data_IF_756192719169
#
_entry.id   IF_756192719169
#
_cell.length_a   1.000
_cell.length_b   1.000
_cell.length_c   1.000
_cell.angle_alpha   90.00
_cell.angle_beta   90.00
_cell.angle_gamma   90.00
#
_symmetry.space_group_name_H-M   'P 1'
#
loop_
_entity.id
_entity.type
_entity.pdbx_description
1 polymer ?
#
# COMPACT_ATOMS: atom_id res chain seq x y z
N UNK A 1 45.50 -5.09 32.42
CA UNK A 1 44.60 -4.36 31.58
C UNK A 1 43.26 -4.72 31.30
N UNK A 2 42.30 -3.83 31.43
CA UNK A 2 40.53 -4.32 31.67
C UNK A 2 40.30 -4.50 30.40
N UNK A 3 39.02 -5.11 30.37
CA UNK A 3 37.96 -4.93 31.20
C UNK A 3 37.12 -5.29 32.09
N UNK A 4 36.46 -4.63 32.18
CA UNK A 4 35.42 -4.92 33.33
C UNK A 4 33.78 -5.70 32.66
N UNK A 5 33.31 -6.68 33.02
CA UNK A 5 31.83 -6.70 32.38
C UNK A 5 30.82 -6.03 32.56
N UNK A 6 29.92 -5.96 32.00
CA UNK A 6 29.10 -4.32 31.98
C UNK A 6 27.83 -5.12 32.57
N UNK A 7 27.24 -4.89 34.03
CA UNK A 7 26.29 -4.85 34.44
C UNK A 7 25.59 -4.64 33.72
N UNK A 8 24.50 -5.57 33.44
CA UNK A 8 22.96 -5.29 32.72
C UNK A 8 22.41 -5.22 33.88
N UNK A 9 21.71 -4.12 34.19
CA UNK A 9 20.20 -4.51 35.49
C UNK A 9 19.47 -4.87 34.35
N UNK A 10 18.95 -6.05 34.66
CA UNK A 10 18.14 -6.70 34.60
C UNK A 10 16.64 -5.83 35.49
N UNK A 11 16.18 -4.90 34.79
CA UNK A 11 14.58 -4.25 35.03
C UNK A 11 13.26 -5.50 34.95
N UNK A 12 13.30 -5.56 36.18
CA UNK A 12 12.12 -6.27 36.37
C UNK A 12 11.27 -5.40 36.18
N UNK A 13 10.73 -5.14 35.26
CA UNK A 13 9.45 -4.19 34.85
C UNK A 13 7.96 -5.19 34.81
N UNK A 14 7.41 -5.84 36.11
CA UNK A 14 6.45 -6.22 36.46
C UNK A 14 4.91 -5.66 35.80
N UNK A 15 5.17 -5.17 34.21
CA UNK A 15 4.07 -4.82 33.23
C UNK A 15 2.97 -5.76 33.65
N UNK A 16 2.06 -5.11 34.92
CA UNK A 16 0.57 -6.33 35.11
C UNK A 16 -0.09 -5.54 33.70
N UNK A 17 0.56 -6.25 32.55
CA UNK A 17 -0.61 -6.73 31.15
C UNK A 17 -2.08 -7.95 31.90
N UNK A 18 -3.04 -6.25 32.10
CA UNK A 18 -4.02 -6.36 31.64
C UNK A 18 -5.10 -6.95 30.48
N UNK A 19 -4.17 -8.68 30.31
CA UNK A 19 -4.90 -9.24 29.06
C UNK A 19 -6.57 -9.28 29.19
N UNK A 20 -6.91 -7.90 28.98
CA UNK A 20 -8.45 -8.26 29.50
C UNK A 20 -8.85 -8.58 27.22
N UNK A 21 -9.22 -10.01 27.50
CA UNK A 21 -9.73 -10.53 25.94
C UNK A 21 -10.17 -9.67 24.39
N UNK A 22 -8.95 -9.26 24.43
CA UNK A 22 -8.99 -8.80 22.91
C UNK A 22 -10.49 -8.61 22.03
N UNK A 23 -10.56 -10.10 21.66
CA UNK A 23 -11.64 -10.66 21.04
C UNK A 23 -12.95 -10.24 21.02
N UNK A 24 -13.56 -10.03 22.23
CA UNK A 24 -14.75 -10.02 23.11
C UNK A 24 -14.66 -8.57 23.03
N UNK A 25 -14.07 -7.81 23.40
CA UNK A 25 -13.84 -6.25 23.51
C UNK A 25 -14.22 -5.20 22.16
N UNK A 26 -13.71 -6.23 21.63
CA UNK A 26 -13.63 -5.63 19.87
C UNK A 26 -15.39 -6.20 19.17
N UNK A 27 -15.54 -7.21 19.46
CA UNK A 27 -17.26 -7.46 19.14
C UNK A 27 -17.70 -6.30 19.86
N UNK A 28 -17.96 -6.01 20.96
CA UNK A 28 -18.51 -5.10 21.78
C UNK A 28 -18.46 -3.54 21.17
N UNK A 29 -17.10 -3.18 20.98
CA UNK A 29 -16.37 -2.05 20.39
C UNK A 29 -17.35 -1.68 18.81
N UNK A 30 -17.33 -2.62 17.76
CA UNK A 30 -17.96 -2.46 16.64
C UNK A 30 -19.23 -2.27 16.86
N UNK A 31 -20.28 -2.85 17.54
CA UNK A 31 -21.80 -2.70 17.82
C UNK A 31 -21.87 -1.67 18.57
N UNK A 32 -21.29 -0.93 19.64
CA UNK A 32 -21.26 0.15 20.42
C UNK A 32 -20.99 1.21 19.41
N UNK A 33 -20.05 0.99 18.32
CA UNK A 33 -20.16 2.26 17.35
C UNK A 33 -20.53 2.48 16.05
N UNK A 34 -21.50 1.26 15.57
CA UNK A 34 -22.71 1.19 15.00
C UNK A 34 -23.92 2.00 15.71
N UNK A 35 -23.74 1.56 16.89
CA UNK A 35 -24.83 2.12 17.83
C UNK A 35 -24.79 3.53 18.37
N UNK A 36 -24.10 4.20 18.56
CA UNK A 36 -23.65 5.33 18.44
C UNK A 36 -23.41 6.42 17.35
N UNK A 37 -23.14 5.67 16.50
CA UNK A 37 -22.98 6.61 15.12
C UNK A 37 -24.81 6.56 13.86
N UNK A 38 -25.32 6.21 14.61
CA UNK A 38 -26.49 6.24 14.39
C UNK A 38 -27.16 6.93 15.33
N UNK A 39 -28.00 7.83 14.36
CA UNK A 39 -28.98 9.11 14.64
C UNK A 39 -29.79 8.29 15.68
N UNK A 40 -30.37 7.07 16.34
CA UNK A 40 -31.14 6.43 16.67
C UNK A 40 -30.77 6.62 18.37
N UNK A 41 -29.95 6.60 18.45
CA UNK A 41 -29.26 6.59 20.16
C UNK A 41 -29.47 7.90 20.83
N UNK A 42 -29.03 8.82 19.80
CA UNK A 42 -29.72 10.57 21.09
C UNK A 42 -31.24 10.65 20.61
N UNK A 43 -31.98 10.05 19.83
CA UNK A 43 -33.40 9.76 19.59
C UNK A 43 -33.57 9.06 21.14
N UNK A 44 -33.33 7.83 20.64
CA UNK A 44 -33.80 7.49 22.32
C UNK A 44 -33.68 8.01 23.61
N UNK A 45 -32.47 8.28 23.90
CA UNK A 45 -32.01 9.36 24.86
C UNK A 45 -32.59 10.30 25.55
N UNK A 46 -33.08 11.03 24.13
CA UNK A 46 -33.59 12.16 24.29
C UNK A 46 -35.00 12.22 25.00
N UNK A 47 -35.74 10.84 23.95
CA UNK A 47 -36.97 10.30 24.64
C UNK A 47 -37.32 9.98 26.24
N UNK A 48 -35.95 9.21 26.64
CA UNK A 48 -35.87 9.16 27.91
C UNK A 48 -36.14 10.26 28.76
N UNK A 49 -35.43 11.00 28.68
CA UNK A 49 -35.03 12.50 28.95
C UNK A 49 -36.78 13.08 29.34
N UNK A 50 -37.25 13.37 28.32
CA UNK A 50 -38.09 14.08 28.38
C UNK A 50 -39.54 13.47 28.94
N UNK A 51 -39.61 11.56 28.72
CA UNK A 51 -40.73 10.84 29.68
C UNK A 51 -40.48 10.97 30.84
N UNK A 52 -39.17 10.69 31.53
CA UNK A 52 -38.79 11.34 33.05
C UNK A 52 -39.15 12.31 33.58
N UNK A 53 -39.54 13.57 32.83
CA UNK A 53 -38.97 15.16 33.29
C UNK A 53 -41.07 15.37 33.11
N UNK A 54 -41.96 14.32 32.54
CA UNK A 54 -43.03 14.24 32.59
C UNK A 54 -43.88 13.29 33.36
N UNK A 55 -43.26 12.18 33.54
CA UNK A 55 -43.62 11.64 34.61
C UNK A 55 -43.15 12.29 36.24
N UNK A 56 -42.44 12.60 36.45
CA UNK A 56 -42.14 13.42 37.56
C UNK A 56 -43.01 15.19 37.61
N UNK A 57 -43.14 15.96 36.46
CA UNK A 57 -44.16 16.84 36.74
C UNK A 57 -46.08 16.11 36.84
N UNK A 58 -46.22 14.72 36.22
CA UNK A 58 -47.63 14.27 36.07
C UNK A 58 -47.89 13.94 37.47
N UNK A 59 -47.38 13.30 38.39
CA UNK A 59 -47.34 12.55 39.66
C UNK A 59 -46.95 14.15 40.82
N UNK A 60 -47.82 14.50 40.97
CA UNK A 60 -48.30 15.58 42.27
C UNK A 60 -47.71 15.08 43.83
N UNK A 61 -48.09 14.01 43.43
CA UNK A 61 -48.29 13.37 45.50
C UNK A 61 -47.22 12.87 45.84
N UNK A 62 -45.90 12.69 44.68
CA UNK A 62 -44.57 12.05 45.37
C UNK A 62 -43.40 12.65 44.77
N UNK A 63 -43.05 13.61 44.37
CA UNK A 63 -41.87 14.87 43.75
C UNK A 63 -40.93 13.86 44.02
N UNK A 64 -40.66 12.50 43.89
CA UNK A 64 -39.40 12.18 43.78
C UNK A 64 -38.18 12.47 42.87
N UNK A 65 -37.96 13.61 42.36
CA UNK A 65 -36.88 13.92 41.86
C UNK A 65 -37.41 15.72 41.56
N UNK A 66 -37.73 16.51 42.39
CA UNK A 66 -37.90 17.75 42.42
C UNK A 66 -36.81 18.61 41.75
N UNK A 67 -37.31 19.74 40.84
CA UNK A 67 -36.72 20.47 40.10
C UNK A 67 -35.21 21.23 41.15
N UNK A 68 -34.10 20.90 40.96
CA UNK A 68 -33.20 20.82 39.30
C UNK A 68 -32.98 18.96 39.21
N UNK A 69 -33.80 18.35 39.48
CA UNK A 69 -33.93 17.08 39.48
C UNK A 69 -32.43 16.52 39.43
N UNK A 70 -32.09 16.20 40.44
CA UNK A 70 -30.85 15.59 41.04
C UNK A 70 -30.40 14.31 40.81
N UNK A 71 -31.43 13.04 40.60
CA UNK A 71 -31.16 11.82 40.41
C UNK A 71 -30.86 11.89 38.41
N UNK A 72 -31.37 12.72 37.78
CA UNK A 72 -31.03 12.34 36.73
C UNK A 72 -29.98 12.74 36.21
N UNK A 73 -29.43 13.84 37.32
CA UNK A 73 -28.23 14.75 37.12
C UNK A 73 -26.85 13.89 37.38
N UNK A 74 -27.25 13.30 38.14
CA UNK A 74 -26.60 12.14 39.15
C UNK A 74 -26.36 10.72 38.03
N UNK A 75 -27.29 10.30 37.15
CA UNK A 75 -27.41 9.08 36.45
C UNK A 75 -26.30 9.32 35.14
N UNK A 76 -26.39 11.22 34.87
CA UNK A 76 -25.98 11.69 33.52
C UNK A 76 -24.19 11.71 34.03
N UNK A 77 -24.06 12.04 34.78
CA UNK A 77 -22.85 12.01 35.89
C UNK A 77 -22.12 10.79 35.61
N UNK A 78 -22.62 9.89 36.41
CA UNK A 78 -22.08 8.44 36.09
C UNK A 78 -22.00 7.62 35.01
N UNK A 79 -22.99 8.14 34.01
CA UNK A 79 -23.14 8.01 32.30
C UNK A 79 -21.25 8.37 31.95
N UNK A 80 -21.37 9.56 32.09
CA UNK A 80 -20.01 10.23 31.28
C UNK A 80 -19.29 9.41 32.31
N UNK A 81 -18.86 9.11 33.54
CA UNK A 81 -17.87 9.14 34.42
C UNK A 81 -17.51 7.19 33.74
N UNK A 82 -18.70 6.78 33.55
CA UNK A 82 -18.31 4.84 32.77
C UNK A 82 -17.95 5.36 31.36
N UNK A 83 -18.23 5.98 30.67
CA UNK A 83 -17.45 6.52 29.10
C UNK A 83 -16.47 6.84 29.23
N UNK A 84 -15.83 7.24 29.54
CA UNK A 84 -14.53 7.97 29.69
C UNK A 84 -13.41 6.14 29.64
N UNK A 85 -13.39 5.64 30.67
CA UNK A 85 -12.50 4.10 30.48
C UNK A 85 -12.83 3.27 29.47
N UNK A 86 -14.31 3.72 28.87
CA UNK A 86 -14.67 2.73 27.60
C UNK A 86 -14.32 3.44 26.42
N UNK A 87 -14.36 4.67 26.18
CA UNK A 87 -13.80 5.13 24.88
C UNK A 87 -12.03 5.10 25.14
N UNK A 88 -11.28 5.56 25.68
CA UNK A 88 -9.83 5.04 26.39
C UNK A 88 -9.86 3.24 25.74
N UNK A 89 -10.44 2.69 26.03
CA UNK A 89 -10.23 1.30 25.93
C UNK A 89 -10.42 0.94 24.36
N UNK A 90 -11.49 1.86 23.18
CA UNK A 90 -11.75 1.59 22.17
C UNK A 90 -10.56 2.14 21.26
N UNK A 91 -9.78 3.43 21.94
CA UNK A 91 -9.07 4.20 21.48
C UNK A 91 -7.41 3.50 21.03
N UNK A 92 -7.08 3.19 22.54
CA UNK A 92 -6.26 2.18 22.64
C UNK A 92 -5.79 0.39 21.30
N UNK A 93 -7.25 0.11 21.13
CA UNK A 93 -7.22 -0.37 20.07
C UNK A 93 -7.33 0.02 18.69
N UNK A 94 -8.08 1.39 18.68
CA UNK A 94 -8.02 1.81 17.32
C UNK A 94 -6.45 2.24 16.97
N UNK A 95 -5.81 2.77 17.83
CA UNK A 95 -4.53 2.84 17.99
C UNK A 95 -3.99 1.88 17.18
N UNK A 96 -3.94 0.71 17.70
CA UNK A 96 -2.99 -0.66 17.51
C UNK A 96 -3.24 -0.95 16.23
N UNK A 97 -4.32 -1.24 16.01
CA UNK A 97 -5.04 -1.35 14.67
C UNK A 97 -4.09 -0.34 13.65
N UNK A 98 -4.08 1.23 13.88
CA UNK A 98 -3.54 1.93 13.08
C UNK A 98 -2.36 1.72 12.89
N UNK A 99 -1.44 1.56 14.05
CA UNK A 99 -0.08 0.97 14.09
C UNK A 99 0.41 -0.39 12.94
N UNK A 100 -0.34 -1.03 13.43
CA UNK A 100 -0.47 -2.78 12.24
C UNK A 100 -0.66 -2.14 10.43
N UNK A 101 -1.94 -1.47 10.60
CA UNK A 101 -1.52 -0.76 9.08
C UNK A 101 -0.51 -0.17 8.52
N UNK A 102 0.04 0.52 9.43
CA UNK A 102 1.30 2.08 9.27
C UNK A 102 2.30 0.65 8.96
N UNK A 103 2.84 0.02 9.59
CA UNK A 103 3.31 -0.98 9.59
C UNK A 103 4.08 -1.88 8.27
N UNK A 104 2.49 -2.80 7.91
CA UNK A 104 1.96 -3.82 6.59
C UNK A 104 2.42 -2.27 5.52
N UNK A 105 2.35 -0.70 5.68
CA UNK A 105 2.83 -0.16 4.47
C UNK A 105 3.91 0.36 4.57
N UNK A 106 4.50 0.55 5.50
CA UNK A 106 6.20 0.73 5.64
C UNK A 106 6.89 -0.06 4.99
N UNK A 107 6.51 -1.55 5.22
CA UNK A 107 7.05 -2.54 4.88
C UNK A 107 7.03 -2.81 3.14
N UNK A 108 5.42 -2.73 2.70
CA UNK A 108 5.29 -3.08 1.52
C UNK A 108 5.74 -1.94 0.64
N UNK A 109 5.55 -0.62 1.65
CA UNK A 109 6.71 0.38 0.47
C UNK A 109 8.32 0.50 0.01
N UNK A 110 8.71 -0.60 1.42
CA UNK A 110 10.55 -0.88 1.21
C UNK A 110 10.15 -1.72 0.37
N UNK A 111 9.63 -2.48 0.10
CA UNK A 111 9.81 -4.24 -1.08
C UNK A 111 9.32 -3.59 -2.14
N UNK A 112 8.48 -3.03 -2.05
CA UNK A 112 8.05 -2.07 -3.54
C UNK A 112 9.63 -1.36 -4.06
N UNK A 113 10.48 -0.52 -3.19
CA UNK A 113 11.07 0.29 -3.51
C UNK A 113 12.07 -1.04 -4.14
N UNK A 114 12.98 -1.92 -3.36
CA UNK A 114 13.75 -2.90 -3.82
C UNK A 114 13.63 -3.55 -4.84
N UNK A 115 11.94 -3.94 -5.21
CA UNK A 115 11.54 -4.66 -6.31
C UNK A 115 12.09 -3.21 -7.51
N UNK A 116 11.52 -2.21 -7.65
CA UNK A 116 12.17 -1.18 -8.25
C UNK A 116 13.14 -1.03 -8.90
N UNK A 117 14.00 -0.94 -7.48
CA UNK A 117 15.94 -1.00 -7.86
C UNK A 117 16.52 -2.18 -8.43
N UNK A 118 15.72 -3.68 -7.93
CA UNK A 118 15.95 -4.41 -8.84
C UNK A 118 15.64 -4.60 -10.63
N UNK A 119 14.47 -4.16 -11.14
CA UNK A 119 14.21 -4.16 -11.97
C UNK A 119 14.86 -2.81 -12.80
N UNK A 120 15.18 -1.74 -12.24
CA UNK A 120 15.97 -0.79 -12.89
C UNK A 120 17.68 -1.85 -12.92
N UNK A 121 18.09 -2.14 -11.79
CA UNK A 121 19.25 -3.02 -12.33
C UNK A 121 19.14 -3.75 -13.71
N UNK A 122 18.25 -5.01 -12.97
CA UNK A 122 18.48 -5.39 -15.02
C UNK A 122 17.87 -4.85 -15.95
N UNK A 123 17.01 -4.10 -16.18
CA UNK A 123 16.75 -3.04 -17.26
C UNK A 123 18.18 -2.26 -17.67
N UNK A 124 19.29 -1.88 -16.66
CA UNK A 124 20.36 -1.44 -17.30
C UNK A 124 21.40 -2.47 -17.57
N UNK A 125 21.24 -3.78 -17.53
CA UNK A 125 22.11 -4.63 -17.12
C UNK A 125 21.55 -5.41 -18.73
N UNK A 126 20.56 -5.12 -18.72
CA UNK A 126 19.90 -6.07 -20.42
C UNK A 126 20.37 -4.61 -21.70
N UNK A 127 20.04 -3.76 -21.21
CA UNK A 127 20.23 -2.27 -21.75
C UNK A 127 21.87 -2.38 -22.65
N UNK A 128 22.83 -2.84 -22.03
CA UNK A 128 24.07 -2.87 -21.99
C UNK A 128 24.56 -4.00 -22.72
N UNK A 129 23.74 -5.36 -22.41
CA UNK A 129 24.04 -6.66 -22.91
C UNK A 129 23.54 -6.27 -24.77
N UNK A 130 22.26 -5.77 -25.22
CA UNK A 130 21.76 -5.43 -25.86
C UNK A 130 22.45 -4.15 -26.44
N UNK A 131 23.11 -3.40 -26.24
CA UNK A 131 23.69 -2.28 -26.39
C UNK A 131 24.87 -2.67 -26.95
N UNK A 132 25.82 -4.05 -26.03
CA UNK A 132 26.96 -4.29 -27.15
C UNK A 132 26.93 -5.19 -28.11
N UNK A 133 25.90 -6.10 -28.52
CA UNK A 133 25.56 -7.01 -28.87
C UNK A 133 25.21 -6.74 -30.47
N UNK A 134 24.28 -5.96 -30.39
CA UNK A 134 23.72 -5.42 -32.08
C UNK A 134 23.81 -4.04 -32.47
N UNK A 135 24.96 -3.70 -31.75
CA UNK A 135 25.50 -2.23 -32.11
C UNK A 135 25.93 -1.57 -33.25
N UNK A 136 26.18 -1.61 -34.21
CA UNK A 136 26.65 -0.70 -35.76
C UNK A 136 27.78 -1.49 -36.04
N UNK A 137 28.33 -2.06 -35.47
CA UNK A 137 29.70 -2.52 -36.28
C UNK A 137 29.30 -3.86 -36.89
N UNK A 138 28.26 -4.76 -36.18
CA UNK A 138 27.68 -6.15 -36.81
C UNK A 138 26.68 -5.22 -38.19
N UNK A 139 25.88 -4.63 -37.82
CA UNK A 139 24.61 -4.19 -38.66
C UNK A 139 25.23 -3.71 -39.90
N UNK A 140 26.45 -2.98 -39.85
CA UNK A 140 27.77 -2.48 -40.81
C UNK A 140 28.14 -3.19 -41.90
N UNK A 141 28.98 -3.98 -41.10
CA UNK A 141 29.33 -5.38 -41.52
C UNK A 141 28.40 -6.23 -42.44
N UNK A 142 27.22 -6.32 -41.71
CA UNK A 142 26.32 -7.41 -42.71
C UNK A 142 25.52 -6.36 -43.74
N UNK A 143 25.44 -5.29 -43.34
CA UNK A 143 25.38 -4.49 -44.44
C UNK A 143 26.15 -3.99 -45.70
N UNK A 144 27.50 -3.94 -45.03
CA UNK A 144 28.78 -4.18 -46.49
C UNK A 144 28.97 -5.80 -47.44
N UNK A 145 28.74 -6.74 -46.38
CA UNK A 145 28.73 -7.42 -47.03
C UNK A 145 27.47 -7.80 -47.95
N UNK A 146 26.59 -7.39 -47.74
CA UNK A 146 25.35 -7.45 -48.59
C UNK A 146 25.32 -6.75 -49.98
N UNK A 147 26.47 -5.32 -49.42
CA UNK A 147 26.27 -4.56 -50.80
C UNK A 147 27.44 -5.10 -51.78
N UNK A 148 28.79 -5.86 -50.92
CA UNK A 148 29.78 -6.37 -52.03
C UNK A 148 29.23 -7.26 -52.97
N UNK A 149 27.85 -8.34 -52.19
CA UNK A 149 27.58 -9.67 -52.54
C UNK A 149 26.90 -8.65 -54.02
N UNK A 150 25.80 -7.70 -54.06
CA UNK A 150 25.29 -7.30 -54.94
C UNK A 150 25.70 -6.45 -56.13
N UNK A 151 26.78 -5.64 -55.78
CA UNK A 151 28.01 -5.86 -56.57
C UNK A 151 28.51 -6.34 -57.53
N UNK A 152 29.45 -7.30 -56.61
CA UNK A 152 29.61 -8.87 -57.81
C UNK A 152 28.86 -9.45 -58.47
N UNK A 153 27.74 -9.65 -57.94
CA UNK A 153 26.71 -9.81 -59.06
C UNK A 153 26.04 -9.00 -60.47
N UNK A 154 26.16 -7.95 -60.00
CA UNK A 154 25.84 -6.59 -61.04
C UNK A 154 27.28 -6.79 -62.11
N UNK A 155 28.25 -6.60 -61.69
CA UNK A 155 29.45 -6.71 -62.16
C UNK A 155 29.90 -8.21 -63.41
N UNK A 156 29.15 -8.97 -62.50
CA UNK A 156 29.53 -10.57 -63.42
C UNK A 156 28.05 -10.58 -64.53
N UNK A 157 26.90 -10.17 -64.35
CA UNK A 157 26.16 -9.66 -65.36
C UNK A 157 26.69 -8.78 -66.25
N UNK A 158 27.04 -7.89 -66.18
CA UNK A 158 27.84 -6.88 -66.90
C UNK A 158 28.99 -7.23 -67.96
N UNK A 159 29.93 -8.29 -67.22
CA UNK A 159 30.91 -8.55 -67.83
C UNK A 159 30.33 -9.78 -68.88
N UNK A 160 29.61 -10.40 -68.52
CA UNK A 160 28.96 -11.48 -69.58
C UNK A 160 28.13 -11.17 -70.55
N UNK A 161 27.52 -9.75 -70.64
CA UNK A 161 26.80 -9.04 -71.21
C UNK A 161 28.30 -8.65 -72.00
N UNK A 162 28.77 -8.04 -71.76
CA UNK A 162 29.89 -7.90 -72.49
C UNK A 162 30.49 -8.63 -73.50
N UNK A 163 30.82 -9.43 -72.94
CA UNK A 163 31.42 -11.06 -73.47
C UNK A 163 30.50 -11.41 -74.66
N UNK A 164 29.24 -11.70 -74.61
CA UNK A 164 27.85 -11.30 -75.33
C UNK A 164 28.28 -10.41 -76.47
N UNK A 165 28.31 -9.71 -76.18
CA UNK A 165 28.05 -8.44 -77.40
C UNK A 165 29.70 -8.43 -78.14
N UNK A 166 30.30 -8.78 -77.72
CA UNK A 166 32.14 -9.27 -78.31
C UNK A 166 31.66 -10.19 -79.15
N UNK A 167 31.42 -11.31 -78.86
CA UNK A 167 30.70 -12.68 -79.82
C UNK A 167 30.24 -12.31 -80.64
N UNK A 168 28.94 -11.39 -81.16
CA UNK A 168 28.30 -11.30 -81.78
C UNK A 168 28.86 -9.70 -82.79
N UNK A 169 29.53 -9.24 -82.18
CA UNK A 169 31.04 -8.62 -82.89
C UNK A 169 31.55 -9.33 -84.05
N UNK A 170 32.10 -10.14 -83.20
CA UNK A 170 33.14 -11.14 -83.94
C UNK A 170 32.43 -11.77 -84.93
N UNK A 171 31.39 -12.28 -85.07
CA UNK A 171 30.65 -13.05 -85.93
C UNK A 171 30.23 -12.39 -87.23
N UNK A 172 29.43 -10.78 -86.43
CA UNK A 172 29.53 -10.16 -87.30
C UNK A 172 30.56 -9.56 -88.42
N UNK A 173 31.78 -9.88 -88.00
CA UNK A 173 32.36 -9.05 -88.69
C UNK A 173 33.53 -10.51 -89.87
N UNK A 174 32.89 -11.50 -89.70
CA UNK A 174 33.54 -12.69 -90.35
C UNK A 174 32.52 -13.31 -91.22
N UNK A 175 30.93 -12.71 -91.44
CA UNK A 175 30.07 -12.67 -92.85
C UNK A 175 30.42 -11.31 -93.71
#
# INVERSE_FOLDING_TARGET
MSPRHLDTPAETRTTFRFNLDSDVVGVYAERVARFLGTGRYLLIQTVIVVVWILLNIGVFAFEWDPYPFILLNLAFSTQAAYAAPLILLAQNRQENRDRISLDEDRRRAAQTKDDTEFLARELAAVRLAVGDTVTRDYLRRELDDLVDEIADRIAVKMRDAKDADRLHASDAAHD
#
